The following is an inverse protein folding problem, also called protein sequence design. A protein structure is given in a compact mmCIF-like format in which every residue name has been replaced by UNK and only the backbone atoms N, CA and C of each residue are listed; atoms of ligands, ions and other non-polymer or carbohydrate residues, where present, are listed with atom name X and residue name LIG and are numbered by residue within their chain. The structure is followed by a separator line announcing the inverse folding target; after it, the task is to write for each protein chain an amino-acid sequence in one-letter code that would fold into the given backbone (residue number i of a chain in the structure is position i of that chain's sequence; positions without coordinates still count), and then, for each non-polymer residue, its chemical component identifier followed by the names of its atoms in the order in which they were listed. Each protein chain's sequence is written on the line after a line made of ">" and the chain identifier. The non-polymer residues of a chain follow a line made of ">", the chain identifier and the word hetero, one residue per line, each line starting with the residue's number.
data_IF_371780265347
#
_entry.id   IF_371780265347
#
_cell.length_a   1.000
_cell.length_b   1.000
_cell.length_c   1.000
_cell.angle_alpha   90.00
_cell.angle_beta   90.00
_cell.angle_gamma   90.00
#
_symmetry.space_group_name_H-M   'P 1'
#
loop_
_entity.id
_entity.type
_entity.pdbx_description
1 polymer ?
#
# COMPACT_ATOMS: atom_id res chain seq x y z
N UNK A 1 10.47 9.07 -5.49
CA UNK A 1 10.41 7.93 -5.62
C UNK A 1 11.49 6.50 -5.58
N UNK A 2 11.89 6.19 -6.64
CA UNK A 2 12.99 5.47 -7.64
C UNK A 2 14.10 5.22 -6.12
N UNK A 3 14.71 6.23 -5.86
CA UNK A 3 15.72 6.15 -4.55
C UNK A 3 15.13 5.28 -3.52
N UNK A 4 14.14 5.83 -2.73
CA UNK A 4 13.57 4.58 -1.97
C UNK A 4 13.31 3.63 -2.36
N UNK A 5 12.91 3.34 -3.37
CA UNK A 5 12.56 1.66 -3.66
C UNK A 5 14.40 0.86 -3.99
N UNK A 6 14.40 1.83 -4.67
CA UNK A 6 16.24 0.69 -4.86
C UNK A 6 17.45 1.03 -3.44
N UNK A 7 16.83 1.71 -2.64
CA UNK A 7 17.36 1.95 -0.99
C UNK A 7 17.00 0.67 -0.11
N UNK A 8 15.49 0.65 -0.27
CA UNK A 8 14.84 -0.94 0.68
C UNK A 8 15.48 -2.09 -0.03
N UNK A 9 15.41 -2.01 -1.37
CA UNK A 9 15.79 -3.41 -2.16
C UNK A 9 16.86 -3.83 -1.83
N UNK A 10 17.72 -2.75 -2.08
CA UNK A 10 19.55 -2.74 -1.10
C UNK A 10 19.55 -3.37 -0.35
N UNK A 11 18.96 -2.82 1.08
CA UNK A 11 18.72 -3.24 1.85
C UNK A 11 18.44 -4.97 2.87
N UNK A 12 17.21 -4.90 1.99
CA UNK A 12 17.08 -6.75 2.21
C UNK A 12 17.74 -7.28 1.39
N UNK A 13 18.58 -6.94 -0.09
CA UNK A 13 19.39 -7.81 -0.46
C UNK A 13 20.59 -7.57 0.30
N UNK A 14 21.33 -7.12 1.12
CA UNK A 14 22.37 -6.78 1.95
C UNK A 14 22.01 -7.76 3.18
N UNK A 15 20.69 -8.12 3.41
CA UNK A 15 20.33 -8.88 4.61
C UNK A 15 20.20 -10.49 4.37
N UNK A 16 19.96 -9.99 3.14
CA UNK A 16 19.76 -11.94 2.85
C UNK A 16 21.38 -12.48 2.45
N UNK A 17 21.99 -11.44 1.74
CA UNK A 17 23.03 -12.22 1.50
C UNK A 17 24.39 -12.33 2.58
N UNK A 18 23.55 -11.93 3.71
CA UNK A 18 24.89 -12.07 5.05
C UNK A 18 24.39 -13.25 5.98
N UNK A 19 23.18 -13.93 5.46
CA UNK A 19 22.88 -14.98 5.63
C UNK A 19 22.92 -16.19 5.37
N UNK A 20 23.43 -15.84 3.87
CA UNK A 20 23.28 -16.74 2.68
C UNK A 20 22.34 -17.49 2.59
N UNK A 21 21.41 -16.39 2.00
CA UNK A 21 19.51 -17.05 1.53
C UNK A 21 19.68 -16.12 0.26
N UNK A 22 18.65 -16.38 -0.73
CA UNK A 22 18.72 -16.16 -2.18
C UNK A 22 17.85 -15.17 -1.58
N UNK A 23 18.01 -13.70 -2.12
CA UNK A 23 17.44 -12.61 -1.69
C UNK A 23 15.85 -12.43 -2.61
N UNK A 24 14.76 -12.21 -2.07
CA UNK A 24 13.60 -11.79 -3.16
C UNK A 24 14.03 -10.83 -4.50
N UNK A 25 12.60 -10.97 -4.95
CA UNK A 25 13.25 -9.91 -6.47
C UNK A 25 12.96 -8.46 -6.21
N UNK A 26 12.32 -8.13 -6.24
CA UNK A 26 11.76 -6.49 -5.70
C UNK A 26 11.07 -6.56 -4.70
N UNK A 27 11.03 -5.98 -3.62
CA UNK A 27 9.96 -5.98 -2.62
C UNK A 27 9.74 -4.07 -2.20
N UNK A 28 8.46 -3.80 -2.19
CA UNK A 28 8.43 -2.29 -2.00
C UNK A 28 7.28 -2.26 -0.50
N UNK A 29 7.15 -1.78 0.09
CA UNK A 29 6.53 -1.70 1.30
C UNK A 29 5.58 -0.12 0.88
N UNK A 30 4.08 -0.32 2.02
CA UNK A 30 3.25 0.74 1.85
C UNK A 30 2.80 1.01 3.05
N UNK A 31 3.20 2.52 3.87
CA UNK A 31 2.40 2.88 4.95
C UNK A 31 1.49 3.46 4.98
N UNK A 32 0.21 3.37 5.64
CA UNK A 32 -0.73 4.25 5.56
C UNK A 32 -0.63 5.15 7.05
N UNK A 33 -0.72 6.47 6.07
CA UNK A 33 -0.11 7.75 6.84
C UNK A 33 -1.37 8.24 7.72
N UNK A 34 -2.47 8.18 7.17
CA UNK A 34 -3.58 8.25 7.57
C UNK A 34 -4.79 7.34 7.50
N UNK A 35 -5.93 6.75 8.00
CA UNK A 35 -6.92 6.39 8.15
C UNK A 35 -7.58 5.98 6.17
N UNK A 36 -7.41 4.54 6.02
CA UNK A 36 -8.16 4.66 4.54
C UNK A 36 -9.42 3.50 4.72
N UNK A 37 -10.12 3.82 4.39
CA UNK A 37 -11.90 3.12 3.51
C UNK A 37 -11.15 2.07 2.69
N UNK A 38 -11.16 0.81 2.66
CA UNK A 38 -10.86 -0.06 2.00
C UNK A 38 -12.14 -0.33 1.34
N UNK A 39 -12.30 -0.95 0.34
CA UNK A 39 -13.78 -1.35 -0.45
C UNK A 39 -13.33 -2.65 -1.52
N UNK A 40 -13.59 -3.77 -1.52
CA UNK A 40 -13.42 -4.48 -2.88
C UNK A 40 -14.50 -3.84 -3.96
N UNK A 41 -14.39 -4.50 -4.63
CA UNK A 41 -15.27 -4.21 -5.99
C UNK A 41 -16.93 -3.96 -5.50
N UNK A 42 -17.34 -5.14 -4.92
CA UNK A 42 -18.51 -4.85 -4.47
C UNK A 42 -19.40 -3.20 -3.00
N UNK A 43 -18.33 -3.26 -2.87
CA UNK A 43 -18.31 -2.34 -2.03
C UNK A 43 -18.15 -2.71 -0.57
N UNK A 44 -18.07 -3.69 -0.15
CA UNK A 44 -17.96 -4.41 0.82
C UNK A 44 -16.87 -3.91 1.87
N UNK A 45 -16.66 -3.80 2.63
CA UNK A 45 -15.04 -3.13 3.51
C UNK A 45 -14.60 -4.30 3.85
N UNK A 46 -12.70 -4.18 3.46
CA UNK A 46 -11.65 -5.05 3.25
C UNK A 46 -11.05 -4.44 4.45
N UNK A 47 -10.63 -5.77 5.23
CA UNK A 47 -9.41 -5.15 6.12
C UNK A 47 -7.93 -5.22 5.56
N UNK A 48 -7.76 -5.66 4.52
CA UNK A 48 -6.26 -6.70 3.62
C UNK A 48 -6.68 -5.11 2.53
N UNK A 49 -5.26 -4.78 2.26
CA UNK A 49 -4.43 -4.35 0.92
C UNK A 49 -4.10 -5.36 0.07
N UNK A 50 -5.09 -6.14 -1.09
CA UNK A 50 -4.79 -6.46 -1.61
C UNK A 50 -4.14 -6.02 -3.08
N UNK A 51 -3.16 -6.69 -3.95
CA UNK A 51 -2.36 -5.90 -4.81
C UNK A 51 -3.10 -5.52 -6.08
N UNK A 52 -3.88 -6.29 -6.61
CA UNK A 52 -5.17 -5.88 -7.60
C UNK A 52 -5.89 -4.45 -7.13
N UNK A 53 -6.44 -4.30 -6.33
CA UNK A 53 -6.49 -2.96 -5.92
C UNK A 53 -6.23 -2.06 -6.02
N UNK A 54 -4.58 -1.73 -5.96
CA UNK A 54 -3.71 -0.53 -6.34
C UNK A 54 -2.98 -0.96 -7.03
N UNK A 55 -2.18 -1.94 -7.93
CA UNK A 55 -1.59 -2.24 -8.94
C UNK A 55 -2.63 -3.18 -10.25
N UNK A 56 -3.81 -3.08 -10.80
CA UNK A 56 -4.06 -4.08 -11.72
C UNK A 56 -3.41 -4.08 -12.42
N UNK A 57 -2.61 -3.41 -13.31
CA UNK A 57 -1.56 -3.49 -14.16
C UNK A 57 -0.87 -4.62 -14.43
N UNK A 58 -0.47 -5.20 -12.99
CA UNK A 58 0.70 -6.35 -12.67
C UNK A 58 0.07 -6.86 -11.38
N UNK A 59 -1.73 -7.32 -11.79
CA UNK A 59 -2.13 -8.31 -11.31
C UNK A 59 -1.68 -9.29 -11.08
N UNK A 60 -1.66 -10.46 -10.42
CA UNK A 60 -0.84 -11.69 -10.49
C UNK A 60 0.89 -11.80 -10.66
N UNK A 61 1.45 -10.53 -10.96
CA UNK A 61 3.12 -10.57 -10.74
C UNK A 61 3.40 -9.63 -9.59
N UNK A 62 2.62 -9.21 -8.50
CA UNK A 62 2.77 -9.08 -7.47
C UNK A 62 2.05 -9.99 -5.75
N UNK A 63 3.11 -10.14 -5.15
CA UNK A 63 2.24 -11.04 -4.07
C UNK A 63 2.22 -10.17 -2.75
N UNK A 64 1.40 -10.14 -1.66
CA UNK A 64 1.40 -9.58 -0.21
C UNK A 64 2.25 -10.42 0.82
N UNK A 65 3.40 -9.86 0.65
CA UNK A 65 4.11 -11.25 1.60
C UNK A 65 4.06 -10.94 3.21
N UNK A 66 3.79 -9.34 3.44
CA UNK A 66 3.76 -9.60 5.19
C UNK A 66 2.78 -7.87 5.05
N UNK A 67 1.98 -8.35 6.58
CA UNK A 67 1.40 -7.30 6.76
C UNK A 67 1.40 -6.88 8.05
N UNK A 68 1.32 -5.88 8.86
CA UNK A 68 0.60 -5.29 10.12
C UNK A 68 0.01 -4.31 10.32
N UNK A 69 -1.27 -4.89 10.70
CA UNK A 69 -2.42 -3.45 10.14
C UNK A 69 -3.78 -3.56 11.70
N UNK A 70 -4.24 -2.64 11.78
CA UNK A 70 -5.44 -2.91 12.97
C UNK A 70 -6.39 -2.15 11.94
N UNK A 71 -7.54 -2.52 12.88
CA UNK A 71 -8.92 -1.50 12.08
C UNK A 71 -9.17 -0.50 13.07
N UNK A 72 -9.65 0.51 12.62
CA UNK A 72 -10.47 1.75 13.36
C UNK A 72 -11.82 2.00 12.63
N UNK A 73 -13.07 2.38 14.04
CA UNK A 73 -14.32 2.43 13.45
C UNK A 73 -14.36 4.22 13.16
N UNK A 74 -14.78 4.97 12.29
CA UNK A 74 -14.70 6.17 11.98
C UNK A 74 -16.17 6.48 11.42
N UNK A 75 -16.39 7.68 12.60
CA UNK A 75 -17.88 8.12 12.54
C UNK A 75 -17.79 9.77 11.89
N UNK A 76 -18.79 10.32 11.74
CA UNK A 76 -18.78 12.00 11.87
C UNK A 76 -20.15 12.76 11.88
N UNK A 77 -20.03 14.07 11.34
CA UNK A 77 -21.14 14.71 11.03
C UNK A 77 -20.86 15.20 9.67
N UNK A 78 -22.12 15.47 9.03
CA UNK A 78 -22.24 15.77 7.68
C UNK A 78 -22.92 17.11 7.63
N UNK A 79 -22.00 18.48 7.78
CA UNK A 79 -22.25 19.89 8.07
C UNK A 79 -23.39 20.33 6.76
N UNK A 80 -23.38 19.89 5.63
CA UNK A 80 -23.95 20.19 4.70
C UNK A 80 -25.54 19.36 4.44
N UNK A 81 -25.85 18.04 5.56
CA UNK A 81 -27.13 17.55 5.08
C UNK A 81 -27.69 17.38 6.96
N UNK A 82 -27.07 17.84 7.82
CA UNK A 82 -27.07 18.36 9.41
C UNK A 82 -27.57 16.66 9.79
N UNK A 83 -26.46 15.89 9.49
CA UNK A 83 -26.92 14.37 9.76
C UNK A 83 -25.52 13.90 10.05
N UNK A 84 -25.65 12.51 11.03
CA UNK A 84 -24.65 11.61 11.48
C UNK A 84 -23.93 11.11 9.93
N UNK A 85 -22.97 11.15 9.55
CA UNK A 85 -22.25 10.42 8.46
C UNK A 85 -22.63 8.49 8.94
N UNK A 86 -21.88 7.98 7.87
CA UNK A 86 -22.32 6.80 8.27
C UNK A 86 -20.89 5.89 8.71
N UNK A 87 -21.23 5.54 10.03
CA UNK A 87 -20.41 5.30 10.32
C UNK A 87 -19.82 3.59 9.82
N UNK A 88 -18.07 3.74 9.61
CA UNK A 88 -17.18 2.88 8.63
C UNK A 88 -16.03 2.04 9.08
N UNK A 89 -15.45 0.91 8.50
CA UNK A 89 -14.77 0.74 9.30
C UNK A 89 -13.94 0.67 8.57
N UNK A 90 -12.38 1.58 8.81
CA UNK A 90 -11.02 1.92 8.42
C UNK A 90 -9.99 1.43 8.74
N UNK A 91 -8.86 0.99 7.61
CA UNK A 91 -7.76 0.73 8.33
C UNK A 91 -6.80 1.74 8.77
N UNK A 92 -6.65 1.30 9.95
CA UNK A 92 -5.98 2.07 10.73
C UNK A 92 -4.82 3.24 10.72
N UNK A 93 -4.43 4.27 10.74
CA UNK A 93 -2.94 5.08 10.40
C UNK A 93 -1.59 4.20 11.09
N UNK A 94 -0.66 3.81 10.59
CA UNK A 94 0.52 3.07 10.58
C UNK A 94 0.29 1.67 10.43
N UNK A 95 -0.53 1.32 9.69
CA UNK A 95 -0.76 -0.19 9.11
C UNK A 95 0.43 -0.13 8.11
N UNK A 96 0.97 -1.04 7.91
CA UNK A 96 2.00 -1.42 7.38
C UNK A 96 1.75 -2.69 6.23
N UNK A 97 1.90 -3.04 4.72
CA UNK A 97 1.66 -3.83 4.02
C UNK A 97 3.43 -4.28 3.10
N UNK A 98 3.98 -5.16 3.06
CA UNK A 98 5.44 -5.73 2.65
C UNK A 98 4.74 -6.02 0.79
N UNK A 99 4.94 -5.76 -0.18
CA UNK A 99 4.89 -6.71 -1.34
C UNK A 99 6.15 -7.46 -2.07
N UNK A 100 5.95 -8.42 -2.84
CA UNK A 100 6.86 -9.17 -3.46
C UNK A 100 6.40 -9.25 -5.20
N UNK A 101 7.34 -8.59 -5.71
CA UNK A 101 7.15 -9.00 -7.25
C UNK A 101 7.61 -10.45 -7.61
N UNK A 102 7.18 -11.20 -8.40
CA UNK A 102 7.67 -12.30 -9.57
C UNK A 102 9.39 -11.91 -9.32
N UNK A 103 10.17 -13.55 -9.83
CA UNK A 103 11.30 -13.05 -10.06
C UNK A 103 11.26 -12.68 -11.47
N UNK A 104 10.75 -12.52 -12.49
CA UNK A 104 10.48 -12.64 -14.12
C UNK A 104 9.99 -11.23 -14.14
N UNK A 105 9.97 -10.02 -13.15
CA UNK A 105 9.77 -8.41 -14.11
C UNK A 105 10.91 -8.27 -15.03
N UNK A 106 10.27 -7.82 -16.12
CA UNK A 106 11.41 -7.05 -17.40
C UNK A 106 11.45 -5.41 -16.53
N UNK A 107 12.44 -4.77 -16.64
CA UNK A 107 12.55 -3.81 -16.99
C UNK A 107 11.74 -2.49 -17.30
N UNK A 108 11.21 -3.16 -18.08
CA UNK A 108 9.71 -2.11 -18.38
C UNK A 108 8.56 -2.16 -17.19
N UNK A 109 8.48 -3.09 -17.05
CA UNK A 109 7.45 -3.37 -15.76
C UNK A 109 7.90 -3.01 -14.53
N UNK A 110 9.47 -3.27 -13.86
CA UNK A 110 10.04 -2.57 -13.10
C UNK A 110 9.66 -0.95 -13.02
N UNK A 111 9.83 -0.51 -13.86
CA UNK A 111 9.93 1.00 -14.82
C UNK A 111 8.39 1.33 -14.37
N UNK A 112 7.25 0.73 -14.68
CA UNK A 112 5.81 0.65 -14.96
C UNK A 112 5.53 0.96 -13.42
N UNK A 113 5.75 -0.72 -12.59
CA UNK A 113 5.31 -0.69 -11.00
C UNK A 113 6.12 0.95 -10.28
N UNK A 114 7.39 1.40 -10.69
CA UNK A 114 7.88 2.39 -9.69
C UNK A 114 7.33 3.87 -10.34
N UNK A 115 6.20 3.91 -11.37
CA UNK A 115 5.41 5.10 -11.74
C UNK A 115 4.26 5.17 -11.12
N UNK A 116 3.46 3.63 -10.99
CA UNK A 116 2.20 3.32 -10.48
C UNK A 116 2.49 3.26 -8.82
N UNK A 117 3.75 3.41 -8.30
CA UNK A 117 3.96 3.13 -6.73
C UNK A 117 3.64 5.09 -6.71
N UNK A 118 4.50 5.55 -7.29
CA UNK A 118 4.56 7.12 -7.15
C UNK A 118 3.05 7.79 -7.32
N UNK A 119 2.20 7.48 -8.22
CA UNK A 119 0.89 7.57 -8.81
C UNK A 119 -0.08 7.95 -7.16
N UNK A 120 -0.03 6.38 -6.91
CA UNK A 120 -0.60 5.71 -5.87
C UNK A 120 -0.50 6.60 -4.39
N UNK A 121 1.05 6.94 -4.22
CA UNK A 121 1.50 7.97 -3.30
C UNK A 121 0.72 9.35 -3.17
N UNK A 122 0.75 10.03 -4.77
CA UNK A 122 0.15 11.40 -4.41
C UNK A 122 -1.13 11.10 -4.45
N UNK A 123 -1.70 10.22 -4.94
CA UNK A 123 -3.47 10.09 -5.28
C UNK A 123 -3.95 9.78 -3.93
N UNK A 124 -3.50 8.47 -3.05
CA UNK A 124 -4.00 8.03 -1.77
C UNK A 124 -4.68 6.29 -2.63
N UNK A 125 -4.98 5.96 -1.55
CA UNK A 125 -5.35 4.68 -1.35
C UNK A 125 -7.25 4.45 -1.01
N UNK A 126 -8.43 3.86 -1.46
CA UNK A 126 -9.49 3.50 -0.81
C UNK A 126 -10.40 5.06 -1.08
N UNK A 127 -11.70 5.13 -0.54
CA UNK A 127 -12.65 6.07 -0.66
C UNK A 127 -12.59 7.35 0.31
N UNK A 128 -12.95 8.36 0.07
CA UNK A 128 -13.17 9.96 0.74
C UNK A 128 -11.85 10.32 0.98
N UNK A 129 -10.43 10.12 -0.04
CA UNK A 129 -9.54 10.70 -0.33
C UNK A 129 -9.29 12.16 -0.21
N UNK A 130 -10.32 12.92 -0.17
CA UNK A 130 -10.98 14.39 -0.56
C UNK A 130 -10.98 14.79 1.43
N UNK A 131 -11.08 14.12 1.94
CA UNK A 131 -11.41 14.02 3.57
C UNK A 131 -10.25 13.83 4.32
N UNK A 132 -9.17 13.61 3.48
CA UNK A 132 -8.10 13.12 3.99
C UNK A 132 -7.26 11.84 4.35
N UNK A 133 -8.35 10.94 4.33
CA UNK A 133 -8.22 9.29 3.97
C UNK A 133 -7.17 8.64 3.08
N UNK A 134 -6.56 7.76 3.64
CA UNK A 134 -6.26 7.28 2.09
C UNK A 134 -4.83 7.46 1.99
N UNK A 135 -4.04 8.48 2.91
CA UNK A 135 -3.00 8.66 2.14
C UNK A 135 -1.81 7.66 2.98
N UNK A 136 -0.68 7.51 2.02
CA UNK A 136 0.69 6.82 2.37
C UNK A 136 1.16 7.20 1.69
N UNK A 137 2.59 6.11 2.28
CA UNK A 137 4.01 6.28 2.04
C UNK A 137 4.42 4.85 1.77
N UNK A 138 5.51 5.56 0.28
CA UNK A 138 5.77 4.19 -0.17
C UNK A 138 7.18 4.20 -0.18
N UNK A 139 8.10 2.75 0.35
CA UNK A 139 9.29 2.53 0.72
C UNK A 139 9.51 3.35 2.03
N UNK A 140 8.56 3.54 2.91
CA UNK A 140 9.27 4.79 4.08
C UNK A 140 10.72 4.49 5.05
N UNK A 141 11.34 5.97 4.74
CA UNK A 141 13.11 5.64 5.12
C UNK A 141 13.32 4.80 6.89
N UNK A 142 11.99 4.63 6.93
CA UNK A 142 12.44 4.52 8.61
C UNK A 142 12.14 2.82 8.72
N UNK A 143 11.76 2.05 7.43
CA UNK A 143 12.24 0.81 6.68
C UNK A 143 13.58 0.12 6.49
#
# INVERSE_FOLDING_TARGET
>A
MEERFSGLNKKIRDFFDSHNISAPSQSFSITFASDALLKDNYGRFVSRLEPEMILPALAGKVSLVFSCCSLTKVSGWNQAWSLPKRDELALAKGSVFLFESSENLQAAEINQLIKELSLLETRGVGSRRNEGFGKVMICDPFH
#
